data_IF_694192730840
#
_entry.id   IF_694192730840
#
_cell.length_a   1.000
_cell.length_b   1.000
_cell.length_c   1.000
_cell.angle_alpha   90.00
_cell.angle_beta   90.00
_cell.angle_gamma   90.00
#
_symmetry.space_group_name_H-M   'P 1'
#
loop_
_entity.id
_entity.type
_entity.pdbx_description
1 polymer ?
#
# COMPACT_ATOMS: atom_id res chain seq x y z
N UNK A 1 -22.49 -1.13 19.81
CA UNK A 1 -22.13 -0.55 18.90
C UNK A 1 -20.88 -2.10 18.27
N UNK A 2 -21.12 -2.63 17.51
CA UNK A 2 -20.34 -3.89 17.19
C UNK A 2 -19.54 -2.98 15.91
N UNK A 3 -18.24 -2.82 16.42
CA UNK A 3 -17.57 -2.28 15.04
C UNK A 3 -17.41 -3.52 14.54
N UNK A 4 -17.61 -3.91 13.26
CA UNK A 4 -17.32 -4.51 12.70
C UNK A 4 -15.98 -4.07 11.93
N UNK A 5 -14.50 -4.24 12.97
CA UNK A 5 -13.34 -4.67 12.41
C UNK A 5 -13.24 -5.36 11.00
N UNK A 6 -13.26 -4.93 9.99
CA UNK A 6 -12.97 -5.75 9.07
C UNK A 6 -11.65 -6.24 8.86
N UNK A 7 -11.87 -7.78 8.22
CA UNK A 7 -10.23 -8.48 8.04
C UNK A 7 -9.05 -7.68 8.02
N UNK A 8 -8.11 -7.45 9.29
CA UNK A 8 -7.04 -7.47 9.17
C UNK A 8 -5.88 -7.90 8.56
N UNK A 9 -5.24 -7.40 7.29
CA UNK A 9 -4.22 -8.20 6.84
C UNK A 9 -3.12 -7.44 7.29
N UNK A 10 -2.71 -8.85 8.48
CA UNK A 10 -1.34 -8.92 8.80
C UNK A 10 -0.35 -9.00 7.88
N UNK A 11 0.68 -7.74 8.09
CA UNK A 11 1.48 -8.22 7.40
C UNK A 11 2.33 -9.15 8.22
N UNK A 12 2.63 -10.23 7.27
CA UNK A 12 2.85 -11.58 7.84
C UNK A 12 4.48 -11.16 7.67
N UNK A 13 5.73 -11.44 8.75
CA UNK A 13 6.72 -11.09 8.48
C UNK A 13 7.28 -12.82 8.14
N UNK A 14 7.06 -13.03 6.73
CA UNK A 14 7.02 -14.39 6.28
C UNK A 14 7.91 -14.06 4.74
N UNK A 15 8.94 -15.17 5.00
CA UNK A 15 9.70 -14.81 3.69
C UNK A 15 9.33 -15.37 2.43
N UNK A 16 7.91 -15.55 2.67
CA UNK A 16 7.47 -15.70 0.85
C UNK A 16 6.04 -14.64 0.99
N UNK A 17 5.97 -14.43 -0.39
CA UNK A 17 5.08 -13.25 -0.37
C UNK A 17 3.30 -13.81 -1.04
N UNK A 18 3.65 -15.48 -0.63
CA UNK A 18 2.09 -16.10 -1.05
C UNK A 18 1.19 -16.00 0.20
N UNK A 19 1.85 -15.86 1.46
CA UNK A 19 1.11 -16.61 2.76
C UNK A 19 0.72 -14.93 3.34
N UNK A 20 -0.99 -14.60 2.70
CA UNK A 20 -1.32 -12.79 3.51
C UNK A 20 -1.69 -14.04 4.29
N UNK A 21 -1.56 -13.85 5.92
CA UNK A 21 -2.55 -14.43 6.86
C UNK A 21 -3.45 -13.12 7.00
N UNK A 22 -4.68 -13.02 6.94
CA UNK A 22 -5.95 -12.40 7.83
C UNK A 22 -6.09 -12.65 8.87
N UNK A 23 -5.91 -12.36 9.70
CA UNK A 23 -6.06 -12.13 11.50
C UNK A 23 -7.34 -12.13 12.25
N UNK A 24 -7.94 -13.07 12.08
CA UNK A 24 -9.55 -12.91 12.55
C UNK A 24 -9.59 -12.14 13.57
N UNK A 25 -10.39 -11.26 13.69
CA UNK A 25 -11.25 -10.24 15.06
C UNK A 25 -11.19 -11.03 16.19
N UNK A 26 -11.76 -12.10 16.20
CA UNK A 26 -11.21 -12.92 17.72
C UNK A 26 -10.22 -12.90 18.18
N UNK A 27 -9.36 -13.82 17.05
CA UNK A 27 -7.98 -13.62 17.61
C UNK A 27 -6.88 -12.66 18.24
N UNK A 28 -7.78 -11.19 17.77
CA UNK A 28 -6.82 -10.00 18.30
C UNK A 28 -7.51 -9.75 19.86
N UNK A 29 -8.75 -10.26 19.69
CA UNK A 29 -9.25 -9.82 21.26
C UNK A 29 -8.60 -11.23 22.50
N UNK A 30 -8.65 -12.09 21.81
CA UNK A 30 -7.91 -12.79 22.57
C UNK A 30 -6.12 -12.79 22.89
N UNK A 31 -5.55 -12.03 22.08
CA UNK A 31 -4.35 -11.71 21.77
C UNK A 31 -4.07 -10.71 22.53
N UNK A 32 -5.01 -9.41 22.86
CA UNK A 32 -4.87 -8.12 23.31
C UNK A 32 -5.45 -8.75 25.48
N UNK A 33 -6.11 -9.39 25.71
CA UNK A 33 -6.24 -10.08 26.80
C UNK A 33 -5.22 -10.55 27.38
N UNK A 34 -4.62 -11.83 27.03
CA UNK A 34 -3.30 -12.51 27.23
C UNK A 34 -2.00 -11.48 26.84
N UNK A 35 -1.66 -10.17 26.65
CA UNK A 35 -0.56 -9.06 26.44
C UNK A 35 -1.39 -7.60 26.63
N UNK A 36 -2.41 -7.82 27.99
CA UNK A 36 -3.19 -6.94 28.43
C UNK A 36 -3.24 -5.10 27.87
N UNK A 37 -3.11 -5.56 26.62
CA UNK A 37 -3.39 -4.24 25.42
C UNK A 37 -4.56 -3.75 25.35
N UNK A 38 -4.53 -2.36 25.58
CA UNK A 38 -6.12 -1.68 25.02
C UNK A 38 -6.31 -1.32 23.82
N UNK A 39 -7.72 -1.04 23.54
CA UNK A 39 -8.15 -1.31 22.44
C UNK A 39 -7.44 0.16 21.48
N UNK A 40 -7.39 1.00 22.29
CA UNK A 40 -6.62 2.60 22.13
C UNK A 40 -5.18 2.23 21.69
N UNK A 41 -4.55 0.98 22.35
CA UNK A 41 -3.22 0.64 22.12
C UNK A 41 -2.92 0.28 20.79
N UNK A 42 -3.64 -0.64 20.09
CA UNK A 42 -3.60 -1.62 19.29
C UNK A 42 -4.57 -0.57 18.31
N UNK A 43 -5.41 0.15 18.28
CA UNK A 43 -5.46 1.03 17.52
C UNK A 43 -4.40 2.18 17.14
N UNK A 44 -3.81 2.84 18.13
CA UNK A 44 -2.82 3.48 17.65
C UNK A 44 -1.77 3.03 17.12
N UNK A 45 -1.11 2.06 17.58
CA UNK A 45 -0.19 1.17 16.24
C UNK A 45 -0.89 1.30 14.30
N UNK A 46 -2.25 0.53 14.44
CA UNK A 46 -2.90 0.36 13.28
C UNK A 46 -2.73 1.61 12.49
N UNK A 47 -3.06 2.79 13.17
CA UNK A 47 -3.61 3.95 12.46
C UNK A 47 -2.06 4.65 12.01
N UNK A 48 -1.26 4.13 13.05
CA UNK A 48 0.57 4.74 12.43
C UNK A 48 1.08 4.31 11.53
N UNK A 49 1.14 2.92 11.40
CA UNK A 49 1.81 1.90 10.69
C UNK A 49 0.61 2.11 8.97
N UNK A 50 1.13 2.36 8.49
CA UNK A 50 0.36 1.81 7.04
C UNK A 50 0.35 0.87 6.28
N UNK A 51 1.17 0.00 6.50
CA UNK A 51 1.06 -1.30 6.28
C UNK A 51 -0.27 -2.15 7.30
N UNK A 52 -0.62 -1.68 7.87
CA UNK A 52 -1.66 -1.72 8.54
C UNK A 52 -3.11 -1.69 7.72
N UNK A 53 -4.09 -2.31 7.54
CA UNK A 53 -5.01 -2.19 6.20
C UNK A 53 -6.03 -2.26 7.34
N UNK A 54 -7.50 -1.60 7.07
CA UNK A 54 -8.66 -1.79 8.03
C UNK A 54 -9.87 -2.42 6.56
N UNK A 55 -8.92 -2.26 5.29
CA UNK A 55 -9.45 -2.96 3.99
C UNK A 55 -8.40 -3.83 3.05
N UNK A 56 -9.06 -4.73 2.72
CA UNK A 56 -7.97 -5.79 1.75
C UNK A 56 -7.47 -4.71 0.91
N UNK A 57 -6.19 -5.11 0.28
CA UNK A 57 -5.50 -4.47 -1.31
C UNK A 57 -5.98 -4.93 -2.13
N UNK A 58 -6.21 -4.72 -3.13
CA UNK A 58 -6.39 -4.84 -4.63
C UNK A 58 -5.04 -6.08 -4.59
N UNK A 59 -5.43 -6.86 -6.00
CA UNK A 59 -4.45 -8.20 -6.44
C UNK A 59 -2.63 -7.41 -6.53
N UNK A 60 -3.14 -6.40 -6.78
CA UNK A 60 -1.40 -5.52 -6.96
C UNK A 60 -1.51 -4.44 -6.13
N UNK A 61 -0.29 -4.28 -5.64
CA UNK A 61 -0.24 -3.06 -4.56
C UNK A 61 0.71 -1.82 -5.49
N UNK A 62 0.41 -0.55 -6.31
CA UNK A 62 1.63 0.00 -6.62
C UNK A 62 1.40 1.16 -5.55
N UNK A 63 3.02 1.56 -4.94
CA UNK A 63 3.30 2.25 -4.05
C UNK A 63 4.53 3.76 -5.08
N UNK A 64 3.98 4.65 -5.63
CA UNK A 64 4.54 5.75 -5.86
C UNK A 64 5.41 6.21 -4.76
N UNK A 65 6.84 7.01 -5.47
CA UNK A 65 7.48 7.53 -4.07
C UNK A 65 7.72 9.14 -4.55
N UNK A 66 6.95 9.63 -3.30
CA UNK A 66 6.70 11.05 -2.75
C UNK A 66 7.68 11.74 -2.00
N UNK A 67 9.26 11.43 -2.00
CA UNK A 67 10.04 11.95 -1.41
C UNK A 67 10.43 13.08 -2.25
N UNK A 68 11.26 13.70 -2.04
CA UNK A 68 11.71 15.23 -2.42
C UNK A 68 12.40 14.84 -3.78
N UNK A 69 13.74 14.36 -3.69
CA UNK A 69 14.12 13.55 -4.85
C UNK A 69 13.51 13.15 -5.92
N UNK A 70 12.50 12.30 -5.56
CA UNK A 70 11.12 12.11 -6.68
C UNK A 70 10.57 13.08 -7.41
N UNK A 71 10.16 14.05 -6.43
CA UNK A 71 9.04 15.07 -6.33
C UNK A 71 10.08 16.22 -7.79
N UNK A 72 11.21 16.18 -7.14
CA UNK A 72 12.06 17.38 -7.85
C UNK A 72 12.56 16.81 -9.27
N UNK A 73 12.40 15.43 -9.61
CA UNK A 73 12.42 14.74 -10.67
C UNK A 73 11.06 14.42 -11.28
N UNK A 74 10.15 15.16 -11.47
CA UNK A 74 8.79 15.25 -11.92
C UNK A 74 7.94 14.10 -11.21
N UNK A 75 7.72 13.62 -10.06
CA UNK A 75 7.15 12.65 -9.50
C UNK A 75 5.53 12.77 -9.41
N UNK A 76 5.28 14.37 -8.80
CA UNK A 76 4.14 14.55 -8.91
C UNK A 76 3.38 14.50 -10.20
N UNK A 77 3.95 14.46 -11.68
CA UNK A 77 2.80 14.58 -12.65
C UNK A 77 3.00 12.92 -12.78
N UNK A 78 4.06 12.15 -12.69
CA UNK A 78 4.05 10.32 -12.79
C UNK A 78 2.78 10.09 -11.61
N UNK A 79 2.71 10.67 -10.50
CA UNK A 79 1.29 10.54 -9.39
C UNK A 79 0.01 11.05 -10.02
N UNK A 80 0.51 11.71 -10.41
CA UNK A 80 -1.15 12.54 -11.29
C UNK A 80 -1.56 12.19 -12.18
N UNK A 81 -0.43 11.45 -13.01
CA UNK A 81 -1.04 10.22 -14.03
C UNK A 81 -1.26 9.09 -13.90
N UNK A 82 -1.18 8.50 -13.10
CA UNK A 82 -1.24 7.23 -12.15
C UNK A 82 -2.77 7.24 -11.74
N UNK A 83 -3.06 7.96 -11.00
CA UNK A 83 -4.43 8.70 -10.41
C UNK A 83 -5.10 8.90 -11.49
N UNK A 84 -5.18 9.37 -12.69
CA UNK A 84 -6.01 9.79 -13.84
C UNK A 84 -6.52 7.98 -14.60
N UNK A 85 -4.96 7.58 -15.07
CA UNK A 85 -5.36 6.56 -15.27
C UNK A 85 -6.12 5.36 -14.62
N UNK A 86 -5.81 5.23 -13.22
CA UNK A 86 -6.66 4.27 -12.29
C UNK A 86 -8.29 4.91 -12.10
N UNK A 87 -7.96 6.08 -12.16
CA UNK A 87 -9.30 6.56 -11.32
C UNK A 87 -9.75 6.71 -10.02
N UNK A 88 -8.60 6.95 -9.28
CA UNK A 88 -8.67 6.48 -7.75
C UNK A 88 -7.71 7.61 -7.14
N UNK A 89 -8.01 7.70 -5.93
CA UNK A 89 -6.82 8.58 -4.99
C UNK A 89 -5.89 7.39 -4.44
N UNK A 90 -4.86 7.98 -3.39
CA UNK A 90 -3.85 7.94 -2.83
C UNK A 90 -4.76 6.73 -1.63
N UNK A 91 -4.31 5.77 -1.29
CA UNK A 91 -5.00 4.49 -0.47
C UNK A 91 -6.32 3.70 -0.53
N UNK A 92 -6.59 4.18 -1.83
CA UNK A 92 -7.46 3.57 -2.45
C UNK A 92 -6.99 2.61 -3.59
N UNK A 93 -8.20 1.67 -4.24
CA UNK A 93 -8.50 0.84 -4.40
C UNK A 93 -9.36 0.51 -5.89
N UNK A 94 -9.09 0.30 -7.21
CA UNK A 94 -9.80 0.23 -8.42
C UNK A 94 -11.04 -1.03 -7.46
N UNK A 95 -12.43 -0.21 -8.31
CA UNK A 95 -13.26 -0.94 -8.15
C UNK A 95 -13.54 -2.21 -9.18
N UNK A 96 -12.72 -2.40 -9.76
CA UNK A 96 -12.38 -4.17 -10.26
C UNK A 96 -11.83 -5.14 -8.77
N UNK A 97 -11.00 -4.35 -7.97
CA UNK A 97 -10.34 -4.73 -7.26
C UNK A 97 -8.94 -5.15 -7.61
N UNK A 98 -8.21 -4.69 -8.83
CA UNK A 98 -7.21 -5.25 -9.59
C UNK A 98 -6.05 -4.58 -8.83
N UNK A 99 -5.64 -2.94 -8.20
CA UNK A 99 -5.02 -1.94 -8.30
C UNK A 99 -5.45 -1.74 -6.95
N UNK A 100 -4.51 -1.57 -5.72
CA UNK A 100 -4.20 -0.65 -4.80
C UNK A 100 -3.34 0.78 -4.88
N UNK A 101 -3.31 1.81 -5.24
CA UNK A 101 -2.38 3.22 -5.18
C UNK A 101 -1.87 3.34 -3.66
N UNK A 102 -0.67 3.71 -3.74
CA UNK A 102 -0.34 4.00 -2.21
C UNK A 102 0.61 4.95 -2.50
N UNK A 103 0.71 5.91 -1.21
CA UNK A 103 2.26 6.60 -1.39
C UNK A 103 3.55 5.90 -0.85
N UNK A 104 4.41 6.35 -1.20
CA UNK A 104 5.76 6.05 -0.07
C UNK A 104 6.62 6.82 -0.12
N UNK A 105 7.33 7.02 0.75
CA UNK A 105 8.58 7.99 0.81
C UNK A 105 9.69 7.79 0.77
N UNK A 106 10.01 7.25 0.13
CA UNK A 106 11.88 7.26 -0.23
C UNK A 106 11.60 5.62 -0.95
N UNK A 107 11.85 5.19 -1.88
CA UNK A 107 12.53 3.48 -2.11
C UNK A 107 13.99 2.90 -2.24
N UNK A 108 14.34 4.32 -1.59
CA UNK A 108 16.22 4.24 -2.15
C UNK A 108 16.69 4.20 -3.49
N UNK A 109 15.72 4.80 -4.29
CA UNK A 109 15.93 4.82 -5.62
C UNK A 109 16.33 6.77 -5.97
N UNK A 110 17.07 7.45 -5.66
CA UNK A 110 17.06 8.78 -5.01
C UNK A 110 17.89 9.20 -6.88
N UNK A 111 18.79 8.19 -7.26
CA UNK A 111 19.26 8.76 -8.48
C UNK A 111 18.97 8.29 -9.62
N UNK A 112 17.68 7.38 -9.64
CA UNK A 112 16.68 7.02 -10.86
C UNK A 112 15.03 7.63 -10.36
N UNK A 113 15.39 8.54 -9.66
CA UNK A 113 13.47 8.97 -9.76
C UNK A 113 13.00 9.84 -10.71
N UNK A 114 11.68 9.70 -11.26
CA UNK A 114 11.05 9.17 -10.27
C UNK A 114 10.82 7.46 -10.36
N UNK A 115 9.95 7.00 -8.58
CA UNK A 115 10.45 5.89 -8.44
C UNK A 115 9.22 5.05 -7.89
N UNK A 116 8.90 3.97 -8.42
CA UNK A 116 7.74 2.85 -7.67
C UNK A 116 7.84 1.44 -7.65
N UNK A 117 6.90 0.49 -6.90
CA UNK A 117 7.06 -0.03 -6.24
C UNK A 117 6.12 -0.91 -6.87
N UNK A 118 5.80 -2.07 -7.54
CA UNK A 118 5.07 -3.20 -7.69
C UNK A 118 5.07 -4.43 -7.25
N UNK A 119 4.36 -4.66 -6.12
CA UNK A 119 4.21 -6.18 -5.59
C UNK A 119 5.82 -6.32 -5.10
N UNK A 120 6.80 -5.50 -4.52
CA UNK A 120 7.68 -5.68 -4.07
C UNK A 120 9.07 -5.08 -4.94
N UNK A 121 8.41 -5.12 -6.41
CA UNK A 121 9.46 -5.11 -7.35
C UNK A 121 9.79 -3.31 -7.83
N UNK A 122 10.95 -3.40 -7.60
CA UNK A 122 11.37 -1.38 -7.72
C UNK A 122 11.42 -1.39 -9.50
N UNK A 123 10.93 -0.34 -9.59
CA UNK A 123 10.92 0.73 -11.06
C UNK A 123 11.47 1.83 -11.02
N UNK A 124 12.59 2.71 -11.49
CA UNK A 124 12.92 3.61 -11.70
C UNK A 124 13.20 4.33 -12.80
N UNK A 125 13.23 5.71 -13.14
CA UNK A 125 13.02 6.75 -14.07
C UNK A 125 11.69 6.72 -14.69
N UNK A 126 10.54 6.57 -14.03
CA UNK A 126 9.48 6.90 -14.28
C UNK A 126 8.98 7.97 -15.07
N UNK A 127 8.50 7.87 -16.61
CA UNK A 127 7.56 9.03 -16.89
C UNK A 127 5.97 9.21 -16.67
N UNK A 128 5.38 9.84 -17.22
CA UNK A 128 4.00 9.71 -17.34
C UNK A 128 3.18 8.94 -18.01
N UNK A 129 4.16 8.57 -19.08
CA UNK A 129 3.87 7.11 -20.28
C UNK A 129 4.79 6.19 -19.69
N UNK A 130 5.36 5.91 -18.78
CA UNK A 130 5.76 4.55 -18.56
C UNK A 130 5.18 3.91 -17.35
N UNK A 131 4.50 4.98 -16.46
CA UNK A 131 3.81 4.78 -15.17
C UNK A 131 2.56 4.04 -16.23
N UNK A 132 1.94 4.58 -17.54
CA UNK A 132 0.70 3.71 -17.82
C UNK A 132 1.04 2.37 -18.57
N UNK A 133 2.04 2.31 -19.14
CA UNK A 133 2.30 0.78 -19.56
C UNK A 133 2.53 -0.07 -18.27
N UNK A 134 3.04 0.39 -16.98
CA UNK A 134 3.16 -0.54 -16.03
C UNK A 134 1.64 -0.82 -15.58
N UNK A 135 1.02 0.29 -15.52
CA UNK A 135 -0.60 0.18 -14.98
C UNK A 135 -1.23 -1.22 -15.70
N UNK A 136 -1.15 -0.67 -17.02
CA UNK A 136 -1.41 -1.76 -17.94
C UNK A 136 -1.30 -3.10 -17.81
N UNK A 137 0.20 -3.55 -17.85
CA UNK A 137 1.01 -4.67 -17.34
C UNK A 137 0.52 -5.28 -16.03
N UNK A 138 0.34 -4.57 -14.95
CA UNK A 138 -0.26 -5.11 -13.80
C UNK A 138 -1.72 -5.14 -13.72
N UNK A 139 -2.61 -4.49 -14.35
CA UNK A 139 -3.78 -5.29 -14.70
C UNK A 139 -4.57 -6.32 -15.41
N UNK A 140 -3.19 -7.25 -16.09
CA UNK A 140 -3.49 -8.31 -16.74
C UNK A 140 -3.51 -9.21 -15.65
#
# INVERSE_FOLDING_TARGET
YTCDLGIFSPILLGKDDTTRVAVKVDSIADYLGAHQLSRAEVHGVVSFYHDFREKPAGRHVLKLCRAEACQAAFGNSVADRAKEKLGIDWHETTPDGAVTLEPVFCLGLCACGPAAMVDGKLVGMLTPKSVEKLIDEVKK
#
